data_IF_806042112022
#
_entry.id   IF_806042112022
#
_cell.length_a   1.000
_cell.length_b   1.000
_cell.length_c   1.000
_cell.angle_alpha   90.00
_cell.angle_beta   90.00
_cell.angle_gamma   90.00
#
_symmetry.space_group_name_H-M   'P 1'
#
loop_
_entity.id
_entity.type
_entity.pdbx_description
1 polymer ?
#
# COMPACT_ATOMS: atom_id res chain seq x y z
N UNK A 1 43.36 -34.08 27.58
CA UNK A 1 42.03 -33.99 27.98
C UNK A 1 41.43 -32.56 28.42
N UNK A 2 40.28 -32.13 27.64
CA UNK A 2 39.67 -30.95 28.21
C UNK A 2 40.06 -29.97 27.37
N UNK A 3 39.48 -29.73 25.34
CA UNK A 3 39.48 -29.06 24.73
C UNK A 3 38.21 -28.61 24.01
N UNK A 4 37.69 -29.63 24.42
CA UNK A 4 36.39 -30.28 23.22
C UNK A 4 35.08 -29.22 23.85
N UNK A 5 35.00 -28.84 25.32
CA UNK A 5 33.70 -28.20 25.95
C UNK A 5 33.40 -26.70 25.37
N UNK A 6 33.72 -26.65 24.54
CA UNK A 6 33.40 -24.85 24.47
C UNK A 6 32.56 -24.47 23.23
N UNK A 7 32.70 -25.04 22.15
CA UNK A 7 32.51 -25.33 20.78
C UNK A 7 31.32 -25.71 20.74
N UNK A 8 30.55 -26.49 21.55
CA UNK A 8 29.61 -27.60 21.35
C UNK A 8 28.90 -26.76 22.02
N UNK A 9 29.01 -25.57 23.33
CA UNK A 9 27.60 -24.66 23.77
C UNK A 9 27.85 -24.00 23.23
N UNK A 10 28.40 -23.39 22.39
CA UNK A 10 28.23 -22.10 21.50
C UNK A 10 27.10 -22.76 20.48
N UNK A 11 27.32 -24.20 19.43
CA UNK A 11 26.40 -24.97 18.46
C UNK A 11 25.26 -25.29 18.77
N UNK A 12 25.09 -25.46 20.77
CA UNK A 12 23.67 -25.55 20.96
C UNK A 12 23.30 -24.18 21.20
N UNK A 13 23.64 -23.35 21.67
CA UNK A 13 22.49 -22.04 21.94
C UNK A 13 22.34 -21.52 20.64
N UNK A 14 23.35 -21.28 19.50
CA UNK A 14 22.54 -21.43 18.04
C UNK A 14 21.53 -22.01 17.60
N UNK A 15 21.77 -23.58 18.39
CA UNK A 15 20.39 -24.05 17.70
C UNK A 15 19.47 -24.22 18.48
N UNK A 16 19.31 -23.70 19.42
CA UNK A 16 18.30 -23.35 20.72
C UNK A 16 17.61 -21.91 20.01
N UNK A 17 18.60 -20.92 19.67
CA UNK A 17 17.87 -19.66 19.03
C UNK A 17 17.28 -20.10 17.87
N UNK A 18 17.65 -20.72 16.83
CA UNK A 18 17.00 -21.46 16.05
C UNK A 18 15.20 -22.36 16.32
N UNK A 19 15.56 -22.98 17.76
CA UNK A 19 14.38 -23.82 17.90
C UNK A 19 13.37 -22.92 18.33
N UNK A 20 13.84 -21.63 19.12
CA UNK A 20 13.02 -20.88 19.77
C UNK A 20 12.11 -20.07 18.44
N UNK A 21 12.60 -19.40 17.57
CA UNK A 21 11.90 -19.26 16.22
C UNK A 21 10.80 -20.32 15.96
N UNK A 22 11.57 -21.81 15.80
CA UNK A 22 10.39 -22.70 15.46
C UNK A 22 8.84 -22.81 15.82
N UNK A 23 8.52 -21.72 16.61
CA UNK A 23 7.24 -21.89 17.16
C UNK A 23 7.21 -20.38 17.60
N UNK A 24 6.86 -19.47 16.89
CA UNK A 24 6.22 -18.60 16.57
C UNK A 24 6.09 -18.37 15.19
N UNK A 25 5.05 -17.78 14.53
CA UNK A 25 4.80 -17.54 13.41
C UNK A 25 4.93 -16.27 13.15
N UNK A 26 5.75 -16.13 12.08
CA UNK A 26 6.47 -14.93 11.27
C UNK A 26 5.27 -14.46 10.18
N UNK A 27 5.23 -13.31 10.03
CA UNK A 27 4.94 -12.59 8.77
C UNK A 27 5.63 -11.19 8.04
N UNK A 28 5.46 -11.45 7.08
CA UNK A 28 6.14 -10.71 6.33
C UNK A 28 5.17 -9.27 6.13
N UNK A 29 5.82 -7.83 6.27
CA UNK A 29 4.54 -6.84 5.84
C UNK A 29 5.50 -6.12 5.01
N UNK A 30 5.34 -5.86 3.83
CA UNK A 30 5.97 -5.34 2.41
C UNK A 30 5.06 -4.27 2.25
N UNK A 31 5.94 -3.40 1.79
CA UNK A 31 5.90 -1.94 1.44
C UNK A 31 6.52 -1.84 -0.31
N UNK A 32 5.85 -0.75 -1.35
CA UNK A 32 6.71 -0.74 -2.33
C UNK A 32 6.28 0.81 -2.84
N UNK A 33 7.45 1.50 -3.26
CA UNK A 33 7.19 2.72 -3.96
C UNK A 33 7.42 2.34 -5.79
N UNK A 34 6.60 3.09 -6.45
CA UNK A 34 6.23 2.94 -8.05
C UNK A 34 7.03 3.66 -8.85
N UNK A 35 7.65 3.82 -9.52
CA UNK A 35 7.64 4.36 -10.98
C UNK A 35 6.67 3.88 -11.84
N UNK A 36 6.66 4.49 -13.23
CA UNK A 36 6.10 3.84 -14.47
C UNK A 36 7.08 3.58 -15.37
N UNK A 37 6.18 3.56 -16.32
CA UNK A 37 6.88 3.01 -17.79
C UNK A 37 7.29 4.85 -18.21
N UNK A 38 8.43 4.79 -19.11
CA UNK A 38 8.93 5.83 -19.71
C UNK A 38 8.27 6.83 -20.42
N UNK A 39 7.27 6.62 -21.03
CA UNK A 39 6.76 7.60 -21.82
C UNK A 39 4.87 7.50 -21.61
N UNK A 40 4.84 7.24 -20.03
CA UNK A 40 3.57 7.89 -19.01
C UNK A 40 3.32 8.95 -19.42
N UNK A 41 4.20 9.85 -19.35
CA UNK A 41 4.68 11.30 -18.98
C UNK A 41 3.56 11.88 -20.38
N UNK A 42 4.56 11.07 -21.38
CA UNK A 42 4.30 11.74 -22.50
C UNK A 42 2.77 11.57 -22.68
N UNK A 43 2.28 10.01 -22.71
CA UNK A 43 1.58 9.76 -22.98
C UNK A 43 -0.17 10.71 -22.24
N UNK A 44 0.27 10.82 -21.05
CA UNK A 44 -0.66 11.66 -20.59
C UNK A 44 -0.38 13.34 -20.15
N UNK A 45 0.17 13.71 -21.30
CA UNK A 45 0.00 15.24 -21.84
C UNK A 45 0.48 16.05 -20.35
N UNK A 46 0.40 15.55 -19.61
CA UNK A 46 0.44 16.88 -18.30
C UNK A 46 -1.03 16.23 -17.17
N UNK A 47 -2.08 15.73 -17.99
CA UNK A 47 -2.89 14.90 -17.30
C UNK A 47 -2.70 13.95 -16.01
N UNK A 48 -2.67 14.89 -14.70
CA UNK A 48 -2.31 13.95 -13.98
C UNK A 48 -3.31 12.81 -13.48
N UNK A 49 -4.70 12.91 -13.77
CA UNK A 49 -5.48 11.30 -13.44
C UNK A 49 -4.86 10.57 -14.88
N UNK A 50 -4.61 11.10 -15.89
CA UNK A 50 -4.55 9.85 -16.85
C UNK A 50 -3.31 9.16 -16.54
N UNK A 51 -2.18 10.13 -16.19
CA UNK A 51 -0.47 9.46 -15.41
C UNK A 51 -1.02 8.48 -14.26
N UNK A 52 -1.42 9.11 -13.34
CA UNK A 52 -1.89 8.07 -12.24
C UNK A 52 -2.81 6.54 -12.85
N UNK A 53 -3.48 6.74 -13.48
CA UNK A 53 -4.34 5.50 -14.33
C UNK A 53 -3.33 4.58 -14.92
N UNK A 54 -2.31 5.22 -15.16
CA UNK A 54 -0.91 4.40 -16.18
C UNK A 54 -0.08 3.84 -14.93
N UNK A 55 0.52 4.95 -13.92
CA UNK A 55 0.74 4.50 -12.98
C UNK A 55 0.12 3.05 -11.93
N UNK A 56 -0.83 3.08 -11.89
CA UNK A 56 -1.17 2.15 -11.05
C UNK A 56 -1.58 0.72 -12.00
N UNK A 57 -1.55 1.03 -13.16
CA UNK A 57 -2.19 -0.25 -14.11
C UNK A 57 -0.68 -0.89 -14.66
N UNK A 58 0.57 -0.28 -14.55
CA UNK A 58 1.75 -0.73 -14.79
C UNK A 58 3.17 0.09 -13.52
N UNK A 59 2.67 -0.05 -12.81
CA UNK A 59 3.93 0.03 -11.57
C UNK A 59 5.27 -0.64 -11.70
N UNK A 60 5.94 -0.02 -11.69
CA UNK A 60 7.97 -0.30 -11.48
C UNK A 60 8.57 -0.33 -9.85
N UNK A 61 8.85 -1.48 -9.83
CA UNK A 61 9.12 -0.73 -8.36
C UNK A 61 10.63 -0.31 -8.39
N UNK A 62 10.80 0.91 -7.66
CA UNK A 62 12.20 1.21 -7.28
C UNK A 62 12.88 0.83 -6.06
N UNK A 63 11.40 1.18 -4.84
CA UNK A 63 12.29 0.64 -3.79
C UNK A 63 11.15 -0.70 -3.40
N UNK A 64 11.68 -1.40 -2.87
CA UNK A 64 11.03 -2.79 -2.27
C UNK A 64 11.76 -2.71 -0.67
N UNK A 65 10.52 -2.16 0.20
CA UNK A 65 11.03 -3.20 1.66
C UNK A 65 10.06 -3.92 2.19
N UNK A 66 10.78 -3.94 2.99
CA UNK A 66 9.29 -5.25 4.09
C UNK A 66 10.38 -5.52 5.34
N UNK A 67 9.59 -5.83 6.64
CA UNK A 67 9.67 -6.11 8.00
C UNK A 67 9.51 -7.94 7.76
N UNK A 68 10.41 -8.29 8.40
CA UNK A 68 9.55 -9.90 9.34
C UNK A 68 9.68 -9.92 10.86
N UNK A 69 8.45 -9.90 11.04
CA UNK A 69 7.93 -9.44 12.47
C UNK A 69 7.00 -11.11 13.14
N UNK A 70 6.90 -10.50 14.27
CA UNK A 70 5.50 -12.01 14.64
C UNK A 70 4.65 -11.10 15.32
N UNK A 71 3.78 -11.79 16.23
CA UNK A 71 2.18 -11.20 15.90
C UNK A 71 2.40 -9.68 17.34
N UNK A 72 3.80 -9.89 17.58
CA UNK A 72 3.66 -9.06 19.02
C UNK A 72 4.28 -7.58 18.28
N UNK A 73 4.46 -7.63 16.98
CA UNK A 73 5.14 -6.65 16.75
C UNK A 73 6.61 -6.81 16.58
N UNK A 74 7.37 -7.96 16.93
CA UNK A 74 8.93 -8.12 17.23
C UNK A 74 9.16 -8.26 16.05
N UNK A 75 10.19 -7.00 15.23
CA UNK A 75 10.81 -7.18 14.19
C UNK A 75 12.14 -7.90 14.18
N UNK A 76 12.28 -9.09 13.06
CA UNK A 76 13.67 -9.90 13.41
C UNK A 76 14.52 -9.55 12.03
N UNK A 77 13.59 -9.14 11.19
CA UNK A 77 14.59 -8.64 10.16
C UNK A 77 14.01 -7.35 9.34
N UNK A 78 14.92 -6.92 8.68
CA UNK A 78 14.04 -5.31 7.85
C UNK A 78 15.00 -5.65 7.16
N UNK A 79 14.21 -5.36 5.56
CA UNK A 79 15.28 -5.48 4.39
C UNK A 79 14.64 -4.32 3.59
N UNK A 80 15.80 -3.51 3.13
CA UNK A 80 15.36 -2.10 2.51
C UNK A 80 16.24 -2.02 1.08
N UNK A 81 15.69 -2.19 0.25
CA UNK A 81 16.39 -2.62 -1.43
C UNK A 81 16.09 -1.22 -2.15
N UNK A 82 16.86 -0.31 -3.19
CA UNK A 82 16.37 0.40 -3.91
C UNK A 82 16.92 -0.85 -5.81
N UNK A 83 15.97 -0.69 -6.50
CA UNK A 83 16.30 -1.26 -7.59
C UNK A 83 17.30 -0.38 -8.61
N UNK A 84 18.12 -1.02 -8.95
CA UNK A 84 18.89 -0.23 -10.14
C UNK A 84 18.65 -0.17 -11.54
N UNK A 85 17.82 -1.03 -12.12
CA UNK A 85 16.93 -0.75 -13.15
C UNK A 85 16.22 0.24 -13.45
N UNK A 86 15.21 0.67 -12.24
CA UNK A 86 14.64 1.65 -12.22
C UNK A 86 14.58 3.00 -11.48
N UNK A 87 15.21 3.11 -10.75
CA UNK A 87 15.89 3.97 -9.76
C UNK A 87 16.96 5.08 -10.39
N UNK A 88 18.07 4.49 -11.20
CA UNK A 88 19.21 4.99 -11.62
C UNK A 88 18.67 5.12 -13.36
N UNK A 89 17.81 4.96 -14.25
CA UNK A 89 17.03 5.41 -14.75
C UNK A 89 16.21 6.72 -15.33
N UNK A 90 16.95 7.96 -15.67
CA UNK A 90 15.95 8.99 -15.31
C UNK A 90 14.43 8.98 -15.96
N UNK A 91 14.53 8.48 -17.45
CA UNK A 91 13.40 8.32 -18.13
C UNK A 91 12.23 7.74 -17.20
N UNK A 92 12.66 6.55 -16.55
CA UNK A 92 11.79 5.59 -15.50
C UNK A 92 11.40 6.29 -14.01
N UNK A 93 12.45 6.91 -13.41
CA UNK A 93 12.28 7.46 -12.26
C UNK A 93 11.49 8.78 -12.25
N UNK A 94 12.03 9.67 -13.22
CA UNK A 94 10.80 10.78 -12.83
C UNK A 94 9.47 10.54 -13.55
N UNK A 95 9.11 9.29 -13.88
CA UNK A 95 7.59 9.46 -13.55
C UNK A 95 6.95 8.86 -12.48
N UNK A 96 7.69 8.44 -11.22
CA UNK A 96 7.48 8.34 -9.68
C UNK A 96 5.91 9.47 -9.44
N UNK A 97 5.43 8.92 -8.44
CA UNK A 97 4.57 10.06 -7.95
C UNK A 97 5.55 11.00 -7.07
N UNK A 98 6.62 10.38 -6.17
CA UNK A 98 7.46 11.65 -5.45
C UNK A 98 8.86 11.42 -6.09
N UNK A 99 8.65 11.58 -7.43
CA UNK A 99 10.14 11.76 -8.07
C UNK A 99 10.77 13.03 -7.56
N UNK A 100 10.46 13.79 -6.76
CA UNK A 100 10.98 14.97 -6.07
C UNK A 100 11.99 14.50 -4.93
N UNK A 101 11.49 13.04 -4.08
CA UNK A 101 12.21 12.41 -3.20
C UNK A 101 13.45 11.84 -3.44
N UNK A 102 13.76 11.96 -4.76
CA UNK A 102 15.45 11.61 -5.45
C UNK A 102 16.86 12.03 -4.43
N UNK A 103 16.91 12.99 -3.69
CA UNK A 103 18.32 13.55 -3.07
C UNK A 103 18.23 12.51 -1.71
N UNK A 104 16.30 12.49 -1.42
CA UNK A 104 16.50 12.08 0.16
C UNK A 104 16.99 10.02 -0.24
N UNK A 105 17.28 9.84 -1.42
CA UNK A 105 17.11 8.36 -1.49
C UNK A 105 18.68 8.12 -2.00
N UNK A 106 19.51 9.37 -2.49
CA UNK A 106 20.90 9.27 -2.79
C UNK A 106 21.56 9.20 -1.75
N UNK A 107 20.82 10.19 -0.55
CA UNK A 107 21.28 9.84 1.02
C UNK A 107 21.45 8.48 1.57
N UNK A 108 20.02 8.00 1.69
CA UNK A 108 19.90 6.77 2.25
C UNK A 108 21.13 5.83 1.54
N UNK A 109 21.22 5.91 0.47
CA UNK A 109 22.12 5.14 -0.38
C UNK A 109 23.79 5.29 0.50
N UNK A 110 24.17 6.82 0.47
CA UNK A 110 25.26 6.91 0.49
C UNK A 110 25.72 6.42 1.98
N UNK A 111 24.66 6.07 3.08
CA UNK A 111 24.31 6.37 4.85
C UNK A 111 24.52 4.69 4.58
N UNK A 112 24.28 3.93 3.56
CA UNK A 112 23.90 2.41 3.88
C UNK A 112 22.58 1.95 4.46
N UNK A 113 22.05 3.04 4.59
CA UNK A 113 20.58 2.49 5.05
C UNK A 113 19.54 2.02 4.47
N UNK A 114 19.89 2.27 2.90
CA UNK A 114 19.48 1.36 1.85
C UNK A 114 20.56 0.65 0.79
N UNK A 115 20.22 -0.60 0.22
CA UNK A 115 21.12 -1.06 -0.78
C UNK A 115 20.94 -0.77 -2.08
N UNK A 116 21.16 -0.44 -2.99
CA UNK A 116 21.13 -0.32 -4.25
C UNK A 116 21.54 -1.89 -4.65
N UNK A 117 20.34 -2.26 -5.54
CA UNK A 117 20.35 -3.80 -6.21
C UNK A 117 19.98 -4.57 -7.41
N UNK A 118 20.45 -5.06 -8.20
CA UNK A 118 19.73 -5.36 -9.22
C UNK A 118 18.12 -6.33 -8.89
N UNK A 119 17.10 -6.26 -9.55
CA UNK A 119 15.90 -6.98 -9.76
C UNK A 119 16.09 -8.03 -9.26
N UNK A 120 16.81 -8.67 -9.73
CA UNK A 120 17.25 -10.24 -9.57
C UNK A 120 17.93 -10.38 -8.24
N UNK A 121 19.23 -9.41 -7.90
CA UNK A 121 19.09 -9.87 -6.71
C UNK A 121 18.20 -9.59 -5.45
N UNK A 122 17.60 -8.63 -5.62
CA UNK A 122 16.18 -8.38 -4.55
C UNK A 122 15.32 -9.48 -4.75
N UNK A 123 15.13 -10.00 -6.18
CA UNK A 123 13.84 -11.51 -5.83
C UNK A 123 14.62 -12.79 -5.00
N UNK A 124 16.26 -12.63 -5.44
CA UNK A 124 16.53 -13.80 -4.36
C UNK A 124 16.85 -13.70 -3.20
N UNK A 125 16.98 -12.47 -2.86
CA UNK A 125 16.67 -12.36 -1.19
C UNK A 125 15.38 -12.57 -0.74
N UNK A 126 14.52 -11.97 -1.21
CA UNK A 126 12.72 -12.15 -1.43
C UNK A 126 12.73 -13.28 -0.73
N UNK A 127 13.23 -14.28 -2.45
CA UNK A 127 13.06 -15.69 -2.09
C UNK A 127 13.37 -16.32 -0.51
N UNK A 128 14.54 -16.33 -0.43
CA UNK A 128 14.97 -16.54 0.97
C UNK A 128 14.37 -16.53 2.10
N UNK A 129 13.64 -15.40 1.98
CA UNK A 129 13.03 -14.19 3.07
C UNK A 129 11.47 -15.19 3.13
N UNK A 130 10.81 -15.43 2.07
CA UNK A 130 9.80 -16.05 2.03
C UNK A 130 9.46 -17.38 2.38
N UNK A 131 10.41 -18.27 2.24
CA UNK A 131 10.66 -19.85 3.49
C UNK A 131 10.67 -19.20 4.65
N UNK A 132 10.95 -18.02 4.95
CA UNK A 132 11.13 -18.11 6.96
C UNK A 132 9.12 -17.68 7.38
N UNK A 133 8.42 -17.25 6.92
CA UNK A 133 7.19 -16.52 6.77
C UNK A 133 6.34 -17.23 7.09
N UNK A 134 5.18 -17.56 7.50
CA UNK A 134 3.76 -18.35 7.59
C UNK A 134 3.15 -17.77 6.51
N UNK A 135 2.91 -16.04 6.36
CA UNK A 135 2.21 -15.29 5.71
C UNK A 135 2.60 -14.17 5.02
N UNK A 136 2.72 -13.68 3.79
CA UNK A 136 2.92 -12.28 3.60
C UNK A 136 2.00 -11.11 3.61
N UNK A 137 1.95 -9.89 3.34
CA UNK A 137 0.99 -9.28 3.32
C UNK A 137 2.09 -7.58 3.15
N UNK A 138 0.75 -6.49 2.94
CA UNK A 138 1.04 -5.44 2.96
C UNK A 138 -0.44 -4.82 3.29
N UNK A 139 -0.36 -3.39 3.02
CA UNK A 139 -1.58 -2.45 3.78
C UNK A 139 -2.59 -2.51 2.51
N UNK A 140 -2.18 -2.45 0.67
CA UNK A 140 -3.10 -2.84 -0.27
C UNK A 140 -2.13 -3.75 -0.41
N UNK A 141 -2.59 -5.00 -0.12
CA UNK A 141 -1.97 -6.40 -0.77
C UNK A 141 -2.09 -6.53 -2.52
N UNK A 142 -3.33 -5.67 -2.88
CA UNK A 142 -3.32 -6.49 -3.98
C UNK A 142 -2.52 -5.45 -5.20
N UNK A 143 -2.38 -4.01 -4.47
CA UNK A 143 -1.40 -3.59 -5.47
C UNK A 143 0.20 -4.25 -5.31
N UNK A 144 0.65 -4.05 -4.29
CA UNK A 144 1.87 -4.65 -4.35
C UNK A 144 2.64 -5.85 -4.80
N UNK A 145 1.56 -7.18 -4.32
CA UNK A 145 1.77 -8.41 -4.28
C UNK A 145 1.02 -9.20 -6.17
N UNK A 146 -0.27 -8.35 -6.13
CA UNK A 146 -0.88 -8.93 -7.49
C UNK A 146 -0.33 -7.63 -8.88
N UNK A 147 -0.17 -6.66 -8.44
CA UNK A 147 0.60 -6.02 -9.57
C UNK A 147 1.56 -4.91 -9.40
N UNK A 148 2.23 -4.71 -8.80
CA UNK A 148 3.47 -4.11 -8.29
C UNK A 148 4.93 -5.42 -8.61
N UNK A 149 4.59 -5.91 -8.13
CA UNK A 149 5.78 -7.44 -8.54
C UNK A 149 5.95 -8.22 -9.61
N UNK A 150 4.64 -8.73 -10.26
CA UNK A 150 4.12 -9.28 -11.14
C UNK A 150 4.81 -8.76 -12.07
N UNK A 151 4.44 -6.95 -12.21
CA UNK A 151 4.40 -6.21 -13.68
C UNK A 151 6.01 -5.80 -13.64
N UNK A 152 6.83 -5.34 -12.40
CA UNK A 152 8.02 -5.36 -12.34
C UNK A 152 9.19 -6.34 -12.85
N UNK A 153 8.68 -8.01 -12.49
CA UNK A 153 9.08 -9.19 -13.29
C UNK A 153 8.97 -8.95 -14.36
N UNK A 154 7.45 -9.04 -15.14
CA UNK A 154 7.52 -9.35 -16.79
C UNK A 154 8.41 -8.15 -17.16
N UNK A 155 8.59 -6.80 -16.55
CA UNK A 155 9.20 -5.63 -17.24
C UNK A 155 10.87 -5.73 -17.20
N UNK A 156 11.33 -6.35 -16.54
CA UNK A 156 12.59 -6.66 -16.44
C UNK A 156 12.90 -7.71 -17.07
N UNK A 157 11.70 -8.61 -17.44
CA UNK A 157 11.97 -10.20 -17.95
C UNK A 157 12.06 -9.50 -19.57
N UNK A 158 11.36 -8.71 -19.96
CA UNK A 158 11.28 -8.20 -21.04
C UNK A 158 12.77 -7.33 -21.11
N UNK A 159 13.01 -6.33 -20.78
CA UNK A 159 14.04 -5.52 -20.77
C UNK A 159 15.31 -6.06 -21.51
N UNK A 160 16.37 -7.82 -20.71
CA UNK A 160 16.42 -8.42 -21.15
C UNK A 160 16.39 -9.60 -21.49
N UNK A 161 15.48 -8.93 -23.31
CA UNK A 161 15.25 -10.16 -23.59
C UNK A 161 15.40 -9.48 -25.19
N UNK A 162 15.08 -10.55 -26.21
CA UNK A 162 15.42 -9.75 -27.54
C UNK A 162 14.30 -9.47 -28.15
N UNK A 163 12.92 -9.05 -27.51
CA UNK A 163 11.96 -9.25 -27.83
C UNK A 163 11.17 -7.52 -27.24
N UNK A 164 12.43 -7.01 -26.49
CA UNK A 164 11.70 -5.64 -25.92
C UNK A 164 11.17 -4.61 -26.67
N UNK A 165 11.79 -4.31 -27.92
CA UNK A 165 11.39 -3.10 -28.42
C UNK A 165 9.88 -3.37 -28.93
N UNK A 166 9.71 -4.80 -29.29
CA UNK A 166 8.14 -4.90 -29.75
C UNK A 166 7.19 -5.12 -28.58
N UNK A 167 7.80 -5.39 -27.35
CA UNK A 167 7.03 -5.27 -26.38
C UNK A 167 6.50 -3.98 -25.60
N UNK A 168 7.42 -3.14 -25.98
CA UNK A 168 7.43 -2.01 -25.29
C UNK A 168 6.26 -0.86 -26.73
N UNK A 169 6.38 -1.04 -27.81
CA UNK A 169 5.41 -0.85 -28.50
C UNK A 169 3.97 -1.29 -28.28
N UNK A 170 3.79 -2.23 -27.92
CA UNK A 170 2.80 -2.77 -27.35
C UNK A 170 2.00 -2.15 -26.23
N UNK A 171 3.12 -2.07 -25.23
CA UNK A 171 2.74 -1.50 -23.70
C UNK A 171 2.32 0.00 -24.64
N UNK A 172 2.76 0.93 -24.76
CA UNK A 172 2.38 2.24 -25.33
C UNK A 172 1.11 1.84 -25.90
N UNK A 173 0.61 1.20 -26.99
CA UNK A 173 -0.95 1.84 -27.13
C UNK A 173 -2.04 0.76 -25.96
N UNK A 174 -1.18 0.25 -25.47
CA UNK A 174 -2.31 -0.06 -23.75
C UNK A 174 -2.04 0.79 -22.79
N UNK A 175 -1.18 1.81 -22.80
CA UNK A 175 -1.11 3.01 -21.97
C UNK A 175 -2.31 4.10 -22.32
N UNK A 176 -1.91 4.22 -23.83
CA UNK A 176 -2.74 5.04 -24.41
C UNK A 176 -4.43 4.82 -24.17
N UNK A 177 -4.63 3.39 -24.05
CA UNK A 177 -6.04 3.27 -23.96
C UNK A 177 -6.25 2.91 -22.37
N UNK A 178 -5.32 2.75 -21.58
CA UNK A 178 -5.52 3.24 -20.33
C UNK A 178 -5.90 4.61 -20.00
N UNK A 179 -5.11 5.26 -20.43
CA UNK A 179 -5.58 6.79 -20.67
C UNK A 179 -6.24 7.22 -20.99
N UNK A 180 -7.02 6.94 -21.92
CA UNK A 180 -8.48 7.65 -22.59
C UNK A 180 -10.08 6.47 -22.01
N UNK A 181 -9.92 5.30 -22.16
CA UNK A 181 -10.82 4.65 -22.30
C UNK A 181 -10.87 3.78 -21.33
N UNK A 182 -12.28 3.81 -21.08
CA UNK A 182 -12.48 2.54 -19.63
C UNK A 182 -12.21 1.18 -19.65
N UNK A 183 -10.76 1.02 -20.39
CA UNK A 183 -9.82 -0.34 -20.70
C UNK A 183 -10.08 -1.60 -19.61
N UNK A 184 -10.44 -2.21 -19.95
CA UNK A 184 -10.98 -3.48 -19.06
C UNK A 184 -10.31 -4.37 -19.77
N UNK A 185 -9.03 -5.26 -19.11
CA UNK A 185 -8.45 -6.68 -19.55
C UNK A 185 -9.36 -7.73 -19.28
N UNK A 186 -9.76 -8.36 -19.37
CA UNK A 186 -10.29 -9.36 -19.68
C UNK A 186 -9.15 -10.82 -19.17
N UNK A 187 -9.34 -10.97 -17.78
CA UNK A 187 -8.67 -12.08 -17.30
C UNK A 187 -9.44 -13.74 -17.38
N UNK A 188 -8.72 -14.38 -18.36
CA UNK A 188 -8.97 -16.01 -17.70
C UNK A 188 -8.42 -16.72 -17.04
N UNK A 189 -7.87 -15.71 -15.86
CA UNK A 189 -7.40 -16.76 -15.07
C UNK A 189 -7.85 -16.98 -13.70
N UNK A 190 -8.90 -17.42 -13.28
CA UNK A 190 -9.11 -17.53 -11.78
C UNK A 190 -8.41 -16.81 -10.59
N UNK A 191 -8.70 -15.77 -10.39
CA UNK A 191 -7.79 -14.95 -9.14
C UNK A 191 -7.98 -15.41 -7.77
N UNK A 192 -7.02 -16.11 -7.71
CA UNK A 192 -6.73 -16.56 -5.45
C UNK A 192 -6.49 -15.25 -5.03
N UNK A 193 -7.64 -14.98 -4.05
CA UNK A 193 -7.36 -13.51 -3.08
C UNK A 193 -6.69 -14.28 -1.89
N UNK A 194 -6.65 -14.96 -1.80
CA UNK A 194 -5.58 -15.65 -0.47
C UNK A 194 -4.12 -16.18 -0.65
N UNK A 195 -4.01 -16.19 -2.01
CA UNK A 195 -2.40 -16.56 -2.40
C UNK A 195 -1.68 -15.75 -3.21
N UNK A 196 -0.24 -15.21 -3.01
CA UNK A 196 1.01 -14.80 -3.91
C UNK A 196 1.39 -16.06 -4.06
N UNK A 197 1.15 -16.46 -5.82
CA UNK A 197 2.34 -17.28 -6.11
C UNK A 197 3.22 -16.27 -6.85
N UNK A 198 4.66 -16.74 -6.54
CA UNK A 198 5.55 -16.96 -6.76
C UNK A 198 6.64 -17.50 -7.43
N UNK A 199 6.90 -18.27 -8.18
CA UNK A 199 8.07 -18.27 -9.47
C UNK A 199 7.81 -20.05 -8.96
N UNK A 200 6.33 -20.41 -9.37
CA UNK A 200 6.07 -21.63 -8.74
C UNK A 200 5.71 -21.79 -7.14
N UNK A 201 6.12 -20.78 -6.19
CA UNK A 201 5.38 -21.18 -4.95
C UNK A 201 4.25 -20.43 -4.78
N UNK A 202 3.52 -21.49 -3.52
CA UNK A 202 2.33 -20.21 -3.29
C UNK A 202 2.78 -20.13 -1.70
N UNK A 203 2.22 -19.24 -1.09
CA UNK A 203 2.39 -18.26 0.33
C UNK A 203 1.06 -17.92 0.07
N UNK A 204 0.66 -17.89 1.97
CA UNK A 204 -0.71 -17.05 2.13
C UNK A 204 -0.29 -15.56 2.43
N UNK A 205 -1.64 -15.13 1.44
CA UNK A 205 -1.40 -13.94 1.60
C UNK A 205 -2.41 -13.51 2.55
N UNK A 206 -2.38 -12.14 3.00
CA UNK A 206 -2.94 -11.30 4.04
C UNK A 206 -3.47 -9.79 3.35
N UNK A 207 -4.27 -9.53 3.68
CA UNK A 207 -4.50 -7.89 3.19
C UNK A 207 -4.67 -7.21 4.69
N UNK A 208 -4.17 -6.21 4.81
CA UNK A 208 -3.38 -5.64 6.17
C UNK A 208 -4.41 -4.10 6.03
N UNK A 209 -4.88 -3.45 4.96
CA UNK A 209 -6.03 -2.59 4.66
C UNK A 209 -7.12 -2.78 5.51
N UNK A 210 -7.85 -4.51 4.85
CA UNK A 210 -8.91 -4.74 5.08
C UNK A 210 -8.95 -5.58 6.42
N UNK A 211 -8.28 -5.86 7.08
CA UNK A 211 -8.11 -5.91 8.73
C UNK A 211 -7.73 -4.92 9.35
N UNK A 212 -7.40 -3.71 9.26
CA UNK A 212 -7.58 -2.29 9.81
C UNK A 212 -8.57 -1.94 9.81
N UNK A 213 -9.80 -1.49 8.49
CA UNK A 213 -10.66 -1.43 8.20
C UNK A 213 -11.42 -2.21 9.07
N UNK A 214 -11.80 -3.20 9.40
CA UNK A 214 -12.76 -4.55 10.08
C UNK A 214 -12.40 -4.13 11.69
N UNK A 215 -10.91 -4.45 12.06
CA UNK A 215 -11.09 -4.42 13.38
C UNK A 215 -10.30 -2.95 14.38
N UNK A 216 -10.02 -2.00 13.32
CA UNK A 216 -9.21 -0.45 14.25
C UNK A 216 -10.30 0.35 14.15
N UNK A 217 -10.85 0.34 12.84
CA UNK A 217 -11.23 1.76 12.02
C UNK A 217 -12.72 1.55 11.90
N UNK A 218 -13.37 0.27 11.74
CA UNK A 218 -15.27 0.48 11.38
C UNK A 218 -15.82 0.54 13.39
N UNK A 219 -15.73 2.04 13.86
CA UNK A 219 -15.91 2.02 14.94
C UNK A 219 -16.60 3.82 14.97
N UNK A 220 -17.50 3.80 15.76
CA UNK A 220 -17.89 5.51 15.90
C UNK A 220 -16.42 6.22 16.55
N UNK A 221 -15.79 5.93 17.53
CA UNK A 221 -14.52 6.21 17.26
C UNK A 221 -13.29 7.05 16.96
N UNK A 222 -12.95 5.98 15.89
CA UNK A 222 -12.44 6.58 15.11
C UNK A 222 -12.84 7.17 13.52
N UNK A 223 -14.54 7.39 13.47
CA UNK A 223 -15.45 8.03 12.57
C UNK A 223 -15.27 9.64 13.05
N UNK A 224 -15.90 9.73 14.36
CA UNK A 224 -15.48 10.77 15.06
C UNK A 224 -14.28 11.51 15.02
N UNK A 225 -13.18 11.05 14.95
CA UNK A 225 -11.77 11.53 15.27
C UNK A 225 -11.63 12.00 13.66
N UNK A 226 -11.79 11.35 12.77
CA UNK A 226 -11.77 11.44 11.28
C UNK A 226 -12.60 13.00 11.03
N UNK A 227 -13.87 13.18 12.07
CA UNK A 227 -14.43 14.52 11.44
C UNK A 227 -13.75 15.93 12.09
N UNK A 228 -12.92 15.22 13.71
CA UNK A 228 -12.68 16.40 14.55
C UNK A 228 -11.50 16.90 13.54
N UNK A 229 -10.42 15.90 12.86
CA UNK A 229 -8.72 16.02 12.57
C UNK A 229 -8.73 16.01 11.09
N UNK A 230 -9.98 16.16 10.09
CA UNK A 230 -10.21 16.67 8.79
C UNK A 230 -9.64 14.71 8.04
N UNK A 231 -9.47 13.97 8.66
CA UNK A 231 -9.35 13.17 8.22
C UNK A 231 -10.48 12.22 7.20
N UNK A 232 -10.70 13.21 6.40
CA UNK A 232 -11.45 12.24 4.94
C UNK A 232 -10.84 12.67 3.43
N UNK A 233 -11.80 11.66 3.01
CA UNK A 233 -11.32 11.17 1.60
C UNK A 233 -11.24 13.24 0.74
N UNK A 234 -10.75 13.27 -0.32
CA UNK A 234 -10.75 14.82 -0.99
C UNK A 234 -12.05 14.63 -1.44
N UNK A 235 -12.87 14.05 -1.72
CA UNK A 235 -14.02 14.45 -1.85
C UNK A 235 -15.14 14.50 -0.67
N UNK A 236 -14.34 14.03 0.23
CA UNK A 236 -15.29 14.46 1.53
C UNK A 236 -16.54 13.50 2.12
N UNK A 237 -16.77 12.00 1.17
CA UNK A 237 -18.09 11.12 0.98
C UNK A 237 -17.31 9.97 1.79
N UNK A 238 -15.71 9.83 2.19
CA UNK A 238 -15.90 8.54 2.58
C UNK A 238 -14.69 9.14 3.78
N UNK A 239 -14.15 8.40 4.84
CA UNK A 239 -12.88 8.61 5.79
C UNK A 239 -12.06 8.00 5.01
N UNK A 240 -10.80 8.52 5.51
CA UNK A 240 -9.18 8.09 5.10
C UNK A 240 -9.03 6.87 5.71
N UNK A 241 -8.44 5.97 5.31
CA UNK A 241 -8.32 4.62 5.93
C UNK A 241 -6.84 4.21 5.56
N UNK A 242 -6.19 5.19 5.02
CA UNK A 242 -4.80 4.78 4.75
C UNK A 242 -3.76 4.23 5.69
N UNK A 243 -2.79 3.86 6.02
CA UNK A 243 -1.92 3.46 6.95
C UNK A 243 -1.44 4.70 7.61
N UNK A 244 -1.22 5.83 7.27
CA UNK A 244 -1.24 7.27 8.05
C UNK A 244 -2.21 7.51 8.84
N UNK A 245 -3.76 7.02 7.92
CA UNK A 245 -4.68 7.91 8.89
C UNK A 245 -5.13 6.79 10.67
N UNK A 246 -4.65 5.78 9.91
CA UNK A 246 -4.21 4.52 10.90
C UNK A 246 -3.52 4.98 12.27
N UNK A 247 -2.45 5.26 11.25
CA UNK A 247 -1.48 5.24 12.92
C UNK A 247 -2.02 6.26 13.37
N UNK A 248 -2.02 7.48 13.07
CA UNK A 248 -2.31 8.74 13.00
C UNK A 248 -3.20 8.44 14.37
N UNK A 249 -4.60 8.08 14.58
CA UNK A 249 -5.72 7.46 15.38
C UNK A 249 -5.31 6.81 16.62
N UNK A 250 -4.47 5.27 16.26
CA UNK A 250 -3.96 4.59 17.11
C UNK A 250 -2.76 5.33 18.21
N UNK A 251 -2.14 6.12 17.25
CA UNK A 251 -1.15 7.14 18.76
C UNK A 251 -1.29 8.42 19.13
N UNK A 252 -2.67 9.08 18.60
CA UNK A 252 -2.96 10.02 18.56
C UNK A 252 -1.86 11.00 18.49
N UNK A 253 -1.50 11.28 16.76
CA UNK A 253 -0.59 12.14 16.78
C UNK A 253 -1.25 12.54 15.25
N UNK A 254 -2.01 13.74 15.21
CA UNK A 254 -2.50 13.81 14.25
C UNK A 254 -1.83 14.35 13.01
N UNK A 255 -1.04 14.85 13.89
CA UNK A 255 0.45 16.12 12.97
C UNK A 255 1.56 14.72 12.57
N UNK A 256 1.39 13.97 12.74
CA UNK A 256 2.58 13.29 12.05
C UNK A 256 1.85 12.90 10.33
N UNK A 257 3.25 13.43 9.56
CA UNK A 257 3.63 12.60 7.99
C UNK A 257 4.17 11.81 7.85
N UNK A 258 4.00 10.92 7.27
CA UNK A 258 4.71 9.79 6.52
C UNK A 258 6.41 10.58 5.87
N UNK A 259 6.86 9.59 5.84
CA UNK A 259 8.29 9.63 5.04
C UNK A 259 8.10 9.72 3.93
N UNK A 260 7.16 8.70 3.11
CA UNK A 260 6.56 7.43 2.35
C UNK A 260 7.67 7.29 1.71
N UNK A 261 8.50 6.22 2.62
CA UNK A 261 9.68 5.30 2.00
C UNK A 261 9.67 4.22 2.30
N UNK A 262 9.18 3.11 1.61
CA UNK A 262 9.03 2.03 1.53
C UNK A 262 9.58 0.46 3.09
N UNK A 263 10.67 1.50 3.63
CA UNK A 263 10.80 0.68 5.12
C UNK A 263 10.12 1.63 6.32
N UNK A 264 9.74 2.50 6.15
CA UNK A 264 9.23 3.42 6.89
C UNK A 264 7.71 2.91 7.33
N UNK A 265 7.09 2.87 6.34
CA UNK A 265 5.69 2.35 6.07
C UNK A 265 5.62 0.89 5.98
N UNK A 266 6.65 0.35 6.23
CA UNK A 266 6.33 -1.18 6.13
C UNK A 266 6.36 -1.39 8.01
N UNK A 267 7.58 -0.71 8.60
CA UNK A 267 7.49 -0.35 10.09
C UNK A 267 5.94 0.43 10.44
N UNK A 268 5.37 1.07 10.02
CA UNK A 268 4.30 1.32 10.80
C UNK A 268 2.87 0.17 10.62
N UNK A 269 2.94 -0.24 9.11
CA UNK A 269 2.18 -1.32 8.90
C UNK A 269 2.61 -2.33 9.62
N UNK A 270 3.68 -2.72 10.19
CA UNK A 270 3.94 -3.88 10.72
C UNK A 270 3.54 -3.67 12.35
N UNK A 271 3.44 -2.46 12.96
CA UNK A 271 2.74 -2.03 14.02
C UNK A 271 1.16 -1.87 13.89
N UNK A 272 0.46 -1.90 13.06
CA UNK A 272 -0.68 -1.54 12.81
C UNK A 272 -0.99 -3.62 12.54
N UNK A 273 -0.45 -4.29 12.10
CA UNK A 273 -0.71 -5.48 12.32
C UNK A 273 -0.42 -6.21 13.55
N UNK A 274 0.59 -5.79 14.65
CA UNK A 274 0.87 -6.08 15.78
C UNK A 274 -0.31 -5.86 16.89
N UNK A 275 -1.32 -4.64 16.23
CA UNK A 275 -2.19 -4.13 17.28
C UNK A 275 -3.46 -5.23 16.51
N UNK A 276 -3.88 -5.45 15.56
CA UNK A 276 -4.90 -6.53 15.45
C UNK A 276 -4.42 -7.84 16.05
N UNK A 277 -3.30 -8.06 15.50
CA UNK A 277 -2.94 -9.42 16.00
C UNK A 277 -2.80 -9.52 17.10
N UNK A 278 -3.02 -8.93 18.24
CA UNK A 278 -3.09 -8.68 19.61
C UNK A 278 -4.21 -9.00 20.33
N UNK A 279 -5.47 -9.11 19.45
CA UNK A 279 -6.79 -9.29 19.95
C UNK A 279 -7.77 -10.08 19.03
N UNK A 280 -6.90 -10.46 17.10
CA UNK A 280 -7.78 -10.97 16.16
C UNK A 280 -6.66 -12.01 15.82
N UNK A 281 -8.03 -13.08 15.25
CA UNK A 281 -6.14 -13.91 14.50
C UNK A 281 -6.37 -13.00 12.95
N UNK A 282 -4.94 -13.39 11.79
CA UNK A 282 -4.51 -12.50 10.90
C UNK A 282 -5.61 -13.61 9.61
N UNK A 283 -6.57 -13.43 9.46
CA UNK A 283 -7.25 -14.02 7.98
C UNK A 283 -6.58 -13.71 7.05
N UNK A 284 -6.70 -14.35 6.12
CA UNK A 284 -5.95 -14.84 4.80
C UNK A 284 -7.16 -14.32 3.39
N UNK A 285 -6.45 -13.23 2.48
CA UNK A 285 -7.46 -12.45 1.51
C UNK A 285 -7.29 -11.63 1.13
N UNK A 286 -7.25 -11.16 0.21
CA UNK A 286 -7.88 -9.68 -0.62
C UNK A 286 -9.16 -8.97 0.18
N UNK A 287 -9.00 -8.00 0.28
CA UNK A 287 -10.11 -7.12 0.51
C UNK A 287 -10.08 -6.01 -0.64
N UNK A 288 -11.00 -5.97 -1.63
CA UNK A 288 -10.77 -4.61 -2.48
C UNK A 288 -11.31 -3.11 -2.80
N UNK A 289 -12.04 -3.28 -1.37
CA UNK A 289 -12.91 -2.07 -1.11
C UNK A 289 -12.90 -1.57 0.37
N UNK A 290 -11.91 -1.45 1.56
CA UNK A 290 -11.64 -2.22 2.76
C UNK A 290 -12.70 -0.50 3.10
N UNK A 291 -12.73 0.66 2.30
CA UNK A 291 -12.60 1.87 3.06
C UNK A 291 -14.13 1.76 3.31
N UNK A 292 -15.25 0.56 2.70
CA UNK A 292 -16.74 0.79 2.18
C UNK A 292 -16.93 0.38 3.35
N UNK A 293 -16.34 -0.36 4.14
CA UNK A 293 -16.72 -1.20 5.45
C UNK A 293 -17.33 0.17 6.54
N UNK A 294 -16.40 1.04 6.06
CA UNK A 294 -16.92 2.13 7.14
C UNK A 294 -17.89 2.77 7.03
N UNK A 295 -18.99 2.79 5.68
CA UNK A 295 -19.86 3.52 5.31
C UNK A 295 -19.50 4.86 4.95
N UNK A 296 -20.64 5.86 4.28
CA UNK A 296 -19.75 7.38 3.93
C UNK A 296 -20.19 8.06 5.54
N UNK A 297 -19.63 9.17 5.16
CA UNK A 297 -19.61 10.39 6.01
C UNK A 297 -21.11 10.93 6.52
N UNK A 298 -22.23 10.97 5.61
CA UNK A 298 -23.17 11.56 5.87
C UNK A 298 -24.25 10.26 5.95
N UNK A 299 -23.99 8.90 5.68
CA UNK A 299 -24.82 7.99 6.64
C UNK A 299 -24.42 8.02 8.35
N UNK A 300 -22.93 8.48 8.38
CA UNK A 300 -22.50 8.42 9.88
C UNK A 300 -22.97 9.85 10.75
N UNK A 301 -23.08 11.07 9.99
CA UNK A 301 -23.97 11.84 10.66
C UNK A 301 -25.54 11.74 10.79
N UNK A 302 -26.16 11.21 10.05
CA UNK A 302 -27.51 10.44 9.95
C UNK A 302 -27.67 9.71 10.72
N UNK A 303 -26.79 9.15 11.60
CA UNK A 303 -27.33 7.76 12.09
C UNK A 303 -28.35 8.02 13.15
N UNK A 304 -28.08 9.43 13.98
CA UNK A 304 -28.92 9.83 15.03
C UNK A 304 -30.12 10.40 14.70
N UNK A 305 -30.91 10.05 15.69
CA UNK A 305 -32.36 10.93 16.19
C UNK A 305 -32.19 12.57 15.76
N UNK A 306 -31.38 12.95 16.73
CA UNK A 306 -31.36 14.11 16.32
C UNK A 306 -29.72 14.95 16.16
N UNK A 307 -29.29 15.55 15.13
CA UNK A 307 -28.29 16.11 14.32
C UNK A 307 -27.58 16.78 15.15
N UNK A 308 -25.59 16.22 14.78
CA UNK A 308 -25.10 17.08 15.30
C UNK A 308 -24.86 17.94 13.96
N UNK A 309 -25.09 19.06 14.37
CA UNK A 309 -24.81 20.26 13.94
C UNK A 309 -23.35 20.28 13.13
N UNK A 310 -22.42 20.04 14.11
CA UNK A 310 -20.67 20.23 14.08
C UNK A 310 -20.23 19.27 13.04
N UNK A 311 -21.23 17.95 13.46
CA UNK A 311 -20.27 17.31 12.11
C UNK A 311 -21.06 16.66 11.00
N UNK A 312 -22.00 17.02 11.16
CA UNK A 312 -23.12 17.41 9.33
C UNK A 312 -22.05 18.91 8.88
N UNK A 313 -21.98 19.88 9.65
CA UNK A 313 -21.15 21.13 8.71
C UNK A 313 -19.72 20.46 8.52
N UNK A 314 -19.37 19.91 8.95
CA UNK A 314 -18.01 19.26 8.52
C UNK A 314 -17.77 18.77 7.26
N UNK A 315 -19.13 17.72 7.13
CA UNK A 315 -19.48 17.12 6.07
C UNK A 315 -19.65 17.82 4.76
N UNK A 316 -20.51 18.96 5.02
CA UNK A 316 -21.11 19.29 4.07
C UNK A 316 -19.97 20.23 3.99
N UNK A 317 -18.99 20.91 3.88
CA UNK A 317 -17.99 21.90 3.67
C UNK A 317 -16.77 21.24 2.98
N UNK A 318 -16.42 20.10 3.40
CA UNK A 318 -15.37 19.20 2.61
C UNK A 318 -16.12 18.96 1.74
N UNK A 319 -17.43 18.42 1.46
CA UNK A 319 -18.18 17.82 -0.33
C UNK A 319 -17.92 19.44 -0.78
N UNK A 320 -18.53 20.69 -0.47
CA UNK A 320 -18.45 21.57 -1.02
C UNK A 320 -17.15 22.06 -1.26
N UNK A 321 -16.17 22.13 -0.47
CA UNK A 321 -14.30 22.35 -1.12
C UNK A 321 -13.91 21.58 -2.52
N UNK A 322 -14.72 20.26 -2.39
CA UNK A 322 -14.23 19.27 -3.75
C UNK A 322 -14.92 19.73 -4.58
N UNK A 323 -16.65 20.21 -4.53
CA UNK A 323 -17.20 20.46 -5.80
C UNK A 323 -16.63 21.59 -6.42
N UNK A 324 -16.29 22.84 -5.64
CA UNK A 324 -15.34 23.91 -6.22
C UNK A 324 -14.05 23.36 -6.82
N UNK A 325 -13.74 22.61 -6.73
CA UNK A 325 -11.97 22.21 -7.55
C UNK A 325 -12.64 21.69 -8.59
N UNK A 326 -13.89 21.01 -9.02
CA UNK A 326 -14.38 20.58 -10.42
C UNK A 326 -14.47 21.52 -11.53
N UNK A 327 -13.99 21.69 -12.34
CA UNK A 327 -14.37 22.40 -13.62
C UNK A 327 -15.65 22.39 -14.26
N UNK A 328 -16.41 21.17 -14.07
CA UNK A 328 -17.68 20.58 -14.59
C UNK A 328 -18.84 19.78 -13.78
N UNK A 329 -19.99 20.73 -13.84
CA UNK A 329 -20.81 19.18 -13.00
C UNK A 329 -21.34 18.02 -13.66
N UNK A 330 -20.98 16.74 -13.42
CA UNK A 330 -20.95 15.84 -13.57
C UNK A 330 -21.89 14.83 -12.52
N UNK A 331 -22.24 13.99 -13.11
CA UNK A 331 -22.97 13.09 -12.50
C UNK A 331 -22.43 12.47 -10.99
N UNK A 332 -21.12 12.72 -11.03
CA UNK A 332 -20.69 12.29 -9.31
C UNK A 332 -21.16 13.94 -8.88
N UNK A 333 -20.52 15.40 -9.53
CA UNK A 333 -21.32 16.32 -8.73
C UNK A 333 -22.21 16.63 -8.13
N UNK A 334 -22.76 15.99 -9.16
CA UNK A 334 -24.58 15.85 -8.56
C UNK A 334 -24.79 15.34 -7.72
N UNK A 335 -24.57 13.98 -7.80
CA UNK A 335 -24.28 13.02 -6.46
C UNK A 335 -23.67 13.72 -5.11
N UNK A 336 -22.85 14.37 -5.23
CA UNK A 336 -22.27 15.26 -4.05
C UNK A 336 -23.57 16.39 -3.33
N UNK A 337 -24.05 17.03 -4.32
CA UNK A 337 -25.19 18.30 -4.26
C UNK A 337 -26.38 17.62 -3.39
N UNK A 338 -27.05 16.65 -3.63
CA UNK A 338 -27.88 15.51 -3.42
C UNK A 338 -27.38 15.05 -1.87
N UNK A 339 -26.36 14.75 -1.74
CA UNK A 339 -25.87 15.09 -0.09
C UNK A 339 -25.70 15.62 0.86
N UNK A 340 -25.14 16.99 0.11
CA UNK A 340 -25.62 17.65 1.00
C UNK A 340 -26.73 18.41 1.11
N UNK A 341 -27.36 18.51 0.32
CA UNK A 341 -29.04 18.88 0.58
C UNK A 341 -29.90 17.75 1.45
N UNK A 342 -29.57 16.82 1.60
CA UNK A 342 -29.97 15.74 2.52
C UNK A 342 -29.62 15.99 4.16
N UNK A 343 -28.26 16.22 4.06
CA UNK A 343 -27.72 16.85 5.56
C UNK A 343 -28.27 18.00 5.70
N UNK A 344 -28.41 19.27 4.87
CA UNK A 344 -28.76 20.32 5.34
C UNK A 344 -30.86 20.35 6.05
N UNK A 345 -31.33 19.31 5.10
CA UNK A 345 -32.75 18.88 5.07
C UNK A 345 -32.70 18.23 6.48
N UNK A 346 -31.95 17.14 7.13
CA UNK A 346 -31.39 16.59 8.45
C UNK A 346 -31.41 17.43 9.27
N UNK A 347 -30.77 18.18 9.49
CA UNK A 347 -30.12 19.50 10.50
C UNK A 347 -31.31 20.66 10.33
N UNK A 348 -31.96 20.58 9.67
CA UNK A 348 -33.39 21.74 9.87
C UNK A 348 -34.87 21.26 11.22
N UNK A 349 -34.49 19.73 10.93
CA UNK A 349 -35.45 18.93 11.89
C UNK A 349 -34.94 18.56 12.97
#
# INVERSE_FOLDING_TARGET
>A
MIQYTHEVKDTLKNQKGILALSKKRLYMVLDTETATLPFANEIAGGDKEKKKRIAIARPLIYHLAYTIANRLGEIYKTVNLVISEIFCVPAIFDTAYYAEKRPLYIEMLNNGEAQLVSWLDAMRIFEEDLKLVDAVGAFNAMFDFKKAIPFTELYIKKLYSNDYYNWEEVQKKICYSIANTNYKKDNDKVFEPDIFNFRGNKYPLFDLWGLAAEHLLNNSSYKKECLNHGLLTNSGVYFKTSAESTYQYLCKKYDFVEAHTALDDAIIETFILAKIAKKHAISIGIDYFPFRKLGTTDEFCMRRKVPNIEECTIVINAINSYIDTQEECNNYVMGLINKIAKLEYYMGQ
#
